data_IF_972603584916
#
_entry.id   IF_972603584916
#
_cell.length_a   1.000
_cell.length_b   1.000
_cell.length_c   1.000
_cell.angle_alpha   90.00
_cell.angle_beta   90.00
_cell.angle_gamma   90.00
#
_symmetry.space_group_name_H-M   'P 1'
#
loop_
_entity.id
_entity.type
_entity.pdbx_description
1 polymer ?
#
# COMPACT_ATOMS: atom_id res chain seq x y z
N UNK A 1 -2.79 23.04 16.73
CA UNK A 1 -1.81 24.27 15.80
C UNK A 1 -1.94 24.89 16.41
N UNK A 2 -2.63 26.18 16.61
CA UNK A 2 -2.06 28.04 17.36
C UNK A 2 -1.07 27.29 18.53
N UNK A 3 -2.03 26.19 19.50
CA UNK A 3 -1.29 26.27 21.04
C UNK A 3 0.08 25.60 20.65
N UNK A 4 0.29 24.73 19.84
CA UNK A 4 1.40 23.39 19.35
C UNK A 4 2.18 24.84 18.74
N UNK A 5 2.44 25.67 18.17
CA UNK A 5 2.66 26.76 17.35
C UNK A 5 3.93 27.75 18.39
N UNK A 6 2.87 28.13 19.47
CA UNK A 6 3.35 28.99 20.44
C UNK A 6 4.28 28.27 21.83
N UNK A 7 3.43 27.00 21.92
CA UNK A 7 4.83 26.02 22.62
C UNK A 7 6.04 26.26 21.67
N UNK A 8 5.82 26.28 20.72
CA UNK A 8 7.27 25.45 19.63
C UNK A 8 8.52 26.78 19.65
N UNK A 9 7.29 28.15 19.71
CA UNK A 9 7.92 29.50 19.62
C UNK A 9 9.00 29.57 20.90
N UNK A 10 8.28 29.17 21.83
CA UNK A 10 8.83 29.42 23.62
C UNK A 10 10.40 28.63 23.48
N UNK A 11 10.12 26.96 23.15
CA UNK A 11 11.09 26.24 23.15
C UNK A 11 12.09 26.00 22.17
N UNK A 12 11.85 26.43 20.92
CA UNK A 12 12.92 26.84 20.01
C UNK A 12 13.25 28.48 19.52
N UNK A 13 14.25 28.76 19.25
CA UNK A 13 14.58 29.93 18.10
C UNK A 13 13.72 29.56 17.13
N UNK A 14 13.22 31.09 17.14
CA UNK A 14 12.69 31.07 15.75
C UNK A 14 13.82 30.67 14.82
N UNK A 15 14.89 31.18 14.24
CA UNK A 15 15.62 30.74 13.30
C UNK A 15 15.71 28.95 12.75
N UNK A 16 15.11 28.19 13.64
CA UNK A 16 15.08 26.77 13.92
C UNK A 16 13.63 26.08 13.61
N UNK A 17 12.63 27.04 13.19
CA UNK A 17 11.64 26.55 13.13
C UNK A 17 11.16 27.32 11.77
N UNK A 18 10.48 25.73 10.70
CA UNK A 18 10.44 25.97 9.51
C UNK A 18 8.99 25.34 9.05
N UNK A 19 8.64 25.85 8.14
CA UNK A 19 6.96 25.66 7.78
C UNK A 19 7.45 24.32 6.41
N UNK A 20 6.68 23.25 6.94
CA UNK A 20 6.66 22.26 6.22
C UNK A 20 4.95 21.63 5.96
N UNK A 21 4.76 21.55 4.27
CA UNK A 21 3.43 20.74 4.11
C UNK A 21 3.52 19.20 4.13
N UNK A 22 3.08 18.33 4.41
CA UNK A 22 2.27 16.89 3.47
C UNK A 22 1.53 17.25 2.57
N UNK A 23 0.99 17.95 2.08
CA UNK A 23 0.34 18.37 0.88
C UNK A 23 1.13 18.56 -0.24
N UNK A 24 2.60 17.45 -0.31
CA UNK A 24 3.08 17.65 -1.73
C UNK A 24 2.47 17.05 -2.78
N UNK A 25 1.39 16.28 -2.65
CA UNK A 25 0.80 15.28 -3.55
C UNK A 25 -0.07 16.10 -4.69
N UNK A 26 -0.67 16.80 -4.38
CA UNK A 26 -1.51 18.02 -5.39
C UNK A 26 -1.42 19.37 -4.64
N UNK A 27 -1.74 19.96 -5.82
CA UNK A 27 -1.34 21.66 -6.09
C UNK A 27 -2.51 22.44 -4.69
N UNK A 28 -3.41 21.53 -4.68
CA UNK A 28 -4.43 21.97 -3.82
C UNK A 28 -4.19 21.92 -2.64
N UNK A 29 -3.94 20.34 -1.95
CA UNK A 29 -3.53 20.31 -0.94
C UNK A 29 -2.43 21.35 -0.55
N UNK A 30 -0.92 21.24 -1.25
CA UNK A 30 -0.25 22.24 -0.84
C UNK A 30 -0.81 23.47 -0.85
N UNK A 31 -1.64 24.40 -1.22
CA UNK A 31 -2.10 25.23 -1.95
C UNK A 31 -3.31 25.75 -0.43
N UNK A 32 -3.82 24.69 0.40
CA UNK A 32 -4.60 24.52 1.67
C UNK A 32 -3.58 24.55 2.56
N UNK A 33 -2.58 23.48 2.21
CA UNK A 33 -2.06 23.63 3.43
C UNK A 33 -1.09 25.11 4.08
N UNK A 34 -0.58 25.42 3.13
CA UNK A 34 0.20 26.75 3.19
C UNK A 34 -0.52 27.98 3.46
N UNK A 35 -1.86 27.73 2.64
CA UNK A 35 -2.55 28.86 2.98
C UNK A 35 -2.85 28.72 4.91
N UNK A 36 -3.36 27.79 5.00
CA UNK A 36 -3.75 27.40 6.70
C UNK A 36 -2.24 27.81 7.40
N UNK A 37 -1.49 27.41 7.63
CA UNK A 37 -0.12 27.96 7.74
C UNK A 37 0.38 29.27 8.12
N UNK A 38 -0.24 29.87 6.83
CA UNK A 38 0.21 31.44 6.86
C UNK A 38 -0.93 32.10 8.33
N UNK A 39 -1.91 31.70 7.78
CA UNK A 39 -3.22 31.84 9.02
C UNK A 39 -3.03 31.82 10.05
N UNK A 40 -2.18 30.54 10.69
CA UNK A 40 -1.98 30.11 12.04
C UNK A 40 -0.35 30.85 12.53
N UNK A 41 0.25 31.10 11.57
CA UNK A 41 1.76 31.70 12.10
C UNK A 41 1.20 33.20 12.15
N UNK A 42 0.38 33.64 11.48
CA UNK A 42 -0.19 35.49 11.61
C UNK A 42 -0.76 35.26 13.03
N UNK A 43 -1.29 34.65 13.53
CA UNK A 43 -2.67 34.80 14.29
C UNK A 43 -1.19 34.44 15.87
N UNK A 44 -0.38 33.72 15.95
CA UNK A 44 -0.20 33.79 16.99
C UNK A 44 1.60 34.89 16.96
N UNK A 45 2.28 35.22 15.69
CA UNK A 45 2.98 36.28 15.79
C UNK A 45 2.04 37.66 16.17
N UNK A 46 0.95 37.31 15.52
CA UNK A 46 -0.27 39.08 16.04
C UNK A 46 -0.35 39.20 17.44
N UNK A 47 -0.26 37.96 17.85
CA UNK A 47 -1.26 38.19 19.44
C UNK A 47 0.59 38.47 20.20
N UNK A 48 1.63 37.43 20.00
CA UNK A 48 3.27 37.62 20.05
C UNK A 48 3.33 39.60 20.12
N UNK A 49 3.16 39.76 19.39
CA UNK A 49 3.10 41.88 18.84
C UNK A 49 2.26 42.44 19.89
N UNK A 50 0.99 42.40 19.97
CA UNK A 50 0.25 42.59 21.04
C UNK A 50 0.50 42.47 22.43
N UNK A 51 0.80 41.57 22.66
CA UNK A 51 1.59 41.22 24.05
C UNK A 51 2.58 41.83 24.61
N UNK A 52 3.31 42.13 23.50
CA UNK A 52 4.77 43.04 22.89
C UNK A 52 6.47 42.23 23.69
N UNK A 53 5.72 41.23 23.11
CA UNK A 53 7.06 39.69 23.40
C UNK A 53 7.77 40.58 21.96
N UNK A 54 7.19 40.86 20.22
CA UNK A 54 7.98 40.81 19.63
C UNK A 54 7.67 42.47 18.96
N UNK A 55 8.21 43.35 18.08
CA UNK A 55 8.05 44.50 17.40
C UNK A 55 6.92 43.80 16.24
N UNK A 56 6.56 44.37 15.24
CA UNK A 56 6.31 43.98 13.95
C UNK A 56 7.50 43.84 13.25
N UNK A 57 8.64 44.31 13.26
CA UNK A 57 9.91 43.98 11.87
C UNK A 57 10.29 43.00 12.77
N UNK A 58 10.47 42.92 13.69
CA UNK A 58 10.51 41.08 14.45
C UNK A 58 10.07 40.06 13.94
N UNK A 59 8.53 40.20 14.22
CA UNK A 59 7.27 39.62 13.36
C UNK A 59 7.45 39.23 11.87
N UNK A 60 8.03 40.31 11.06
CA UNK A 60 7.52 40.04 9.57
C UNK A 60 9.52 39.35 9.52
N UNK A 61 10.39 39.42 9.81
CA UNK A 61 11.71 38.76 10.07
C UNK A 61 11.15 37.59 10.36
N UNK A 62 10.94 37.01 11.30
CA UNK A 62 10.18 35.78 11.88
C UNK A 62 9.44 34.95 10.55
N UNK A 63 8.37 35.21 10.03
CA UNK A 63 7.96 35.17 8.62
C UNK A 63 8.84 34.57 8.04
N UNK A 64 9.44 35.65 7.27
CA UNK A 64 10.68 35.16 6.25
C UNK A 64 11.48 34.03 6.65
N UNK A 65 12.10 34.02 7.65
CA UNK A 65 12.65 33.24 8.25
C UNK A 65 12.00 32.08 8.33
N UNK A 66 10.32 31.04 8.98
CA UNK A 66 9.91 30.37 9.05
C UNK A 66 9.77 30.11 7.75
N UNK A 67 9.07 30.74 6.32
CA UNK A 67 8.69 29.84 5.64
C UNK A 67 9.81 30.46 4.02
N UNK A 68 10.79 30.32 4.37
CA UNK A 68 12.12 30.65 3.10
C UNK A 68 13.07 30.91 3.95
N UNK A 69 13.84 31.69 4.80
CA UNK A 69 15.34 31.65 4.79
C UNK A 69 15.59 30.61 5.46
N UNK A 70 15.29 29.88 6.89
CA UNK A 70 15.68 28.50 7.15
C UNK A 70 16.09 27.68 6.47
N UNK A 71 14.67 27.51 5.45
CA UNK A 71 14.90 26.13 4.57
C UNK A 71 16.05 26.48 3.67
N UNK A 72 16.97 27.48 3.38
CA UNK A 72 17.58 28.06 2.33
C UNK A 72 18.62 27.75 2.58
N UNK A 73 18.77 27.97 4.12
CA UNK A 73 19.80 27.89 4.62
C UNK A 73 20.25 26.49 5.38
N UNK A 74 19.14 25.53 5.69
CA UNK A 74 19.33 24.22 6.17
C UNK A 74 20.01 23.40 4.79
N UNK A 75 19.03 23.59 3.03
CA UNK A 75 18.86 22.95 2.39
C UNK A 75 20.14 23.46 1.32
N UNK A 76 20.92 24.34 1.62
CA UNK A 76 21.73 25.28 1.25
C UNK A 76 21.47 25.44 -0.29
N UNK A 77 20.42 25.70 -0.57
CA UNK A 77 19.47 26.14 -1.65
C UNK A 77 20.09 27.28 -2.21
N UNK A 78 20.61 27.61 -3.71
CA UNK A 78 21.24 28.68 -4.08
C UNK A 78 19.95 29.41 -5.14
N UNK A 79 19.06 30.31 -4.36
CA UNK A 79 18.12 30.82 -5.25
C UNK A 79 19.21 31.72 -6.01
N UNK A 80 18.78 31.61 -7.37
CA UNK A 80 19.33 33.09 -8.07
C UNK A 80 18.40 33.64 -8.47
N UNK A 81 18.53 35.28 -8.02
CA UNK A 81 17.51 35.90 -8.15
C UNK A 81 16.98 36.54 -9.25
N UNK A 82 16.48 35.29 -9.87
CA UNK A 82 15.65 35.30 -11.06
C UNK A 82 14.32 36.34 -11.21
N UNK A 83 14.17 37.56 -11.68
CA UNK A 83 13.07 38.22 -12.15
C UNK A 83 12.26 36.85 -13.42
N UNK A 84 10.75 36.52 -12.66
CA UNK A 84 10.26 35.91 -13.14
C UNK A 84 9.53 36.61 -14.45
N UNK A 85 10.59 36.28 -15.88
CA UNK A 85 9.46 36.68 -17.08
C UNK A 85 8.41 34.91 -17.53
N UNK A 86 7.68 35.45 -17.13
CA UNK A 86 6.26 34.65 -17.74
C UNK A 86 6.52 33.96 -19.23
N UNK A 87 7.72 33.03 -20.01
CA UNK A 87 7.66 32.71 -21.04
C UNK A 87 8.97 31.60 -21.28
N UNK A 88 8.41 30.26 -20.60
CA UNK A 88 8.76 28.98 -20.68
C UNK A 88 8.18 27.99 -20.79
N UNK A 89 7.75 27.56 -22.16
CA UNK A 89 6.77 26.47 -22.16
C UNK A 89 7.57 25.16 -21.57
N UNK A 90 6.67 24.72 -21.25
CA UNK A 90 7.38 23.09 -20.91
C UNK A 90 7.77 21.81 -22.02
N UNK A 91 8.51 21.83 -22.36
CA UNK A 91 8.69 21.22 -23.45
C UNK A 91 9.17 19.94 -22.67
N UNK A 92 7.84 18.81 -22.46
CA UNK A 92 7.88 17.61 -21.87
C UNK A 92 8.89 16.81 -22.74
N UNK A 93 9.78 16.18 -21.98
CA UNK A 93 10.95 15.56 -22.66
C UNK A 93 10.47 13.99 -22.30
N UNK A 94 9.37 13.08 -24.04
CA UNK A 94 8.67 12.36 -23.99
C UNK A 94 9.68 11.12 -23.41
N UNK A 95 10.09 10.33 -22.23
CA UNK A 95 10.47 9.64 -21.96
C UNK A 95 10.12 8.21 -22.59
N UNK A 96 10.81 7.30 -23.64
CA UNK A 96 9.81 6.38 -24.44
C UNK A 96 9.43 5.52 -23.66
N UNK A 97 8.38 5.11 -23.17
CA UNK A 97 7.75 4.20 -22.52
C UNK A 97 7.72 2.91 -23.78
N UNK A 98 8.02 1.60 -23.11
CA UNK A 98 7.71 0.36 -23.72
C UNK A 98 6.46 0.26 -23.89
N UNK A 99 6.22 -0.14 -25.39
CA UNK A 99 4.71 -0.69 -25.98
C UNK A 99 3.81 -1.33 -25.28
N UNK A 100 4.09 -2.16 -24.18
CA UNK A 100 3.35 -2.82 -22.92
C UNK A 100 3.53 -1.92 -21.63
N UNK A 101 3.91 -1.16 -21.31
CA UNK A 101 3.86 0.12 -20.27
C UNK A 101 2.20 0.69 -20.93
N UNK A 102 2.14 1.43 -22.41
CA UNK A 102 1.63 2.15 -22.71
C UNK A 102 -0.02 1.73 -22.19
N UNK A 103 -0.80 0.32 -22.46
CA UNK A 103 -2.02 -0.22 -22.03
C UNK A 103 -2.12 -1.02 -20.06
N UNK A 104 -0.64 0.15 -19.26
CA UNK A 104 -1.23 -0.30 -18.18
C UNK A 104 -2.18 1.04 -17.48
N UNK A 105 -3.06 1.19 -16.83
CA UNK A 105 -3.27 2.22 -15.60
C UNK A 105 -3.19 2.62 -14.93
N UNK A 106 -3.04 1.35 -13.98
CA UNK A 106 -2.34 1.43 -12.71
C UNK A 106 -1.60 0.52 -11.89
N UNK A 107 -1.27 0.38 -11.05
CA UNK A 107 -0.22 -0.74 -10.37
C UNK A 107 -0.53 -0.97 -8.89
N UNK A 108 -0.85 -1.77 -8.48
CA UNK A 108 -1.51 -2.11 -6.90
C UNK A 108 -0.10 -2.93 -6.36
N UNK A 109 0.36 -1.99 -5.44
CA UNK A 109 1.34 -2.15 -4.50
C UNK A 109 0.79 -2.81 -3.51
N UNK A 110 0.72 -4.52 -3.00
CA UNK A 110 0.07 -5.28 -2.16
C UNK A 110 1.53 -5.26 -0.84
N UNK A 111 0.71 -5.90 -0.06
CA UNK A 111 1.44 -6.09 1.44
C UNK A 111 0.71 -7.06 2.03
N UNK A 112 1.31 -7.52 3.15
CA UNK A 112 0.25 -8.34 4.19
C UNK A 112 0.54 -7.53 5.68
N UNK A 113 -0.21 -7.54 6.35
CA UNK A 113 -0.73 -6.93 7.77
C UNK A 113 -0.18 -8.31 8.43
N UNK A 114 -0.04 -7.60 9.99
CA UNK A 114 0.01 -8.76 11.11
C UNK A 114 -0.96 -9.55 11.12
N UNK A 115 -2.28 -9.20 10.99
CA UNK A 115 -3.47 -9.74 10.81
C UNK A 115 -3.55 -10.54 9.79
N UNK A 116 -2.78 -10.92 8.76
CA UNK A 116 -3.01 -12.05 7.27
C UNK A 116 -4.10 -11.08 6.48
N UNK A 117 -4.25 -9.40 6.38
CA UNK A 117 -5.04 -9.19 5.45
C UNK A 117 -4.24 -8.55 4.19
N UNK A 118 -4.30 -8.94 3.43
CA UNK A 118 -3.88 -8.15 2.20
C UNK A 118 -4.38 -6.86 2.09
N UNK A 119 -3.46 -5.79 2.04
CA UNK A 119 -3.70 -4.20 1.75
C UNK A 119 -2.85 -4.08 0.52
N UNK A 120 -3.56 -2.70 -0.09
CA UNK A 120 -2.65 -2.35 -1.31
C UNK A 120 -3.14 -0.81 -1.18
N UNK A 121 -1.95 -0.70 -2.38
CA UNK A 121 -2.12 1.13 -2.92
C UNK A 121 -1.60 0.85 -3.58
N UNK A 122 -2.58 1.93 -4.12
CA UNK A 122 -3.15 1.99 -6.48
C UNK A 122 -2.27 3.11 -6.66
N UNK A 123 -1.38 2.97 -7.74
CA UNK A 123 -0.67 3.90 -8.49
C UNK A 123 -0.70 4.14 -9.44
N UNK A 124 -1.24 5.47 -10.35
CA UNK A 124 -1.27 5.38 -11.87
C UNK A 124 0.27 4.91 -12.28
N UNK A 125 0.11 4.47 -13.65
CA UNK A 125 1.23 3.75 -14.08
C UNK A 125 2.49 4.96 -14.32
N UNK A 126 2.38 5.73 -14.81
CA UNK A 126 3.05 6.63 -15.32
C UNK A 126 4.11 7.03 -14.26
N UNK A 127 3.39 7.60 -13.12
CA UNK A 127 3.89 7.72 -11.69
C UNK A 127 4.44 6.52 -11.04
N UNK A 128 4.13 5.19 -11.50
CA UNK A 128 4.62 3.82 -10.84
C UNK A 128 5.87 4.02 -11.48
N UNK A 129 5.71 4.17 -12.87
CA UNK A 129 7.46 3.53 -13.92
C UNK A 129 8.43 4.76 -13.36
N UNK A 130 8.01 5.99 -13.37
CA UNK A 130 8.69 7.08 -13.49
C UNK A 130 9.48 6.99 -11.86
N UNK A 131 8.35 7.27 -10.58
CA UNK A 131 9.20 7.56 -9.51
C UNK A 131 9.11 6.00 -8.25
N UNK A 132 7.80 5.50 -8.49
CA UNK A 132 7.37 4.79 -7.62
C UNK A 132 8.36 3.55 -7.23
N UNK A 133 8.41 2.94 -8.39
CA UNK A 133 9.02 1.22 -8.52
C UNK A 133 10.91 1.86 -7.83
N UNK A 134 11.20 2.66 -7.74
CA UNK A 134 12.65 2.91 -6.87
C UNK A 134 12.91 3.78 -5.54
N UNK A 135 11.38 4.53 -5.67
CA UNK A 135 10.96 5.71 -4.17
C UNK A 135 9.95 4.43 -3.39
N UNK A 136 9.23 3.82 -3.57
CA UNK A 136 8.40 3.19 -2.97
C UNK A 136 7.30 4.14 -3.14
N UNK A 137 6.12 3.60 -1.63
CA UNK A 137 4.85 5.04 -0.83
C UNK A 137 5.21 4.57 0.12
N UNK A 138 4.98 5.84 1.36
CA UNK A 138 5.04 6.30 2.18
C UNK A 138 3.64 5.08 2.71
N UNK A 139 3.88 4.81 3.95
CA UNK A 139 2.96 3.73 4.60
C UNK A 139 3.36 4.38 6.29
N UNK A 140 2.18 4.57 6.73
CA UNK A 140 2.38 4.82 8.48
C UNK A 140 2.00 3.58 9.26
N UNK A 141 2.75 3.56 10.56
CA UNK A 141 3.07 2.25 11.29
C UNK A 141 1.71 1.30 11.50
N UNK A 142 0.74 2.46 11.53
CA UNK A 142 -0.29 1.93 11.84
C UNK A 142 -1.07 0.99 11.52
N UNK A 143 -0.77 1.16 9.92
CA UNK A 143 -1.08 -0.13 9.04
C UNK A 143 -0.63 -1.50 9.65
N UNK A 144 0.23 -1.83 10.16
CA UNK A 144 0.61 -2.91 10.74
C UNK A 144 0.40 -3.12 12.08
N UNK A 145 -0.47 -2.21 12.61
CA UNK A 145 -0.79 -2.39 13.88
C UNK A 145 -2.81 -2.63 14.21
N UNK A 146 -3.17 -2.72 12.82
CA UNK A 146 -4.20 -2.89 12.22
C UNK A 146 -5.31 -4.18 12.37
N UNK A 147 -6.82 -3.99 13.36
CA UNK A 147 -7.26 -5.69 13.32
C UNK A 147 -7.85 -5.96 11.72
N UNK A 148 -8.31 -7.47 11.46
CA UNK A 148 -8.89 -7.98 10.78
C UNK A 148 -10.47 -7.60 11.06
N UNK A 149 -10.81 -6.84 11.67
CA UNK A 149 -12.43 -6.10 11.88
C UNK A 149 -13.08 -4.70 12.39
N UNK A 150 -11.59 -4.40 12.66
CA UNK A 150 -12.23 -3.22 12.89
C UNK A 150 -10.38 -1.75 12.37
N UNK A 151 -11.39 -0.61 11.94
CA UNK A 151 -10.08 0.39 11.23
C UNK A 151 -9.65 0.84 12.34
N UNK A 152 -8.58 0.50 13.28
CA UNK A 152 -7.73 0.71 13.79
C UNK A 152 -6.81 0.12 14.44
N UNK A 153 -5.59 0.36 15.32
CA UNK A 153 -4.85 -0.19 15.77
C UNK A 153 -5.06 -1.16 16.97
N UNK A 154 -4.40 -2.56 16.83
CA UNK A 154 -5.11 -3.26 18.18
C UNK A 154 -4.03 -2.04 19.61
N UNK A 155 -5.43 -2.55 20.80
CA UNK A 155 -4.81 -2.01 21.73
C UNK A 155 -3.39 -2.91 22.36
N UNK A 156 -2.35 -1.94 22.75
CA UNK A 156 -1.00 -2.64 22.96
C UNK A 156 0.11 -3.21 22.01
N UNK A 157 -0.43 -2.65 20.64
CA UNK A 157 0.33 -2.91 19.63
C UNK A 157 1.36 -1.49 19.71
N UNK A 158 1.78 -0.61 19.97
CA UNK A 158 2.45 0.69 20.15
C UNK A 158 2.95 1.00 18.80
N UNK A 159 1.95 0.90 17.61
CA UNK A 159 2.03 0.89 16.31
C UNK A 159 0.62 1.74 15.82
N UNK A 160 1.31 3.30 16.38
CA UNK A 160 0.28 4.42 15.84
C UNK A 160 0.28 5.44 14.45
N UNK A 161 -0.54 6.60 14.27
CA UNK A 161 -0.32 6.93 13.05
C UNK A 161 1.09 8.37 13.04
N UNK A 162 2.06 7.76 14.23
CA UNK A 162 3.04 8.66 13.92
C UNK A 162 4.15 7.74 13.44
N UNK A 163 5.39 8.23 12.21
CA UNK A 163 6.07 7.39 11.76
C UNK A 163 5.55 7.02 10.77
N UNK A 164 6.41 6.55 9.52
CA UNK A 164 5.93 6.33 8.32
C UNK A 164 7.25 5.45 8.13
N UNK A 165 6.73 4.32 7.34
CA UNK A 165 7.42 3.28 6.45
C UNK A 165 7.77 3.18 4.91
N UNK A 166 8.42 3.20 3.84
CA UNK A 166 8.44 2.98 2.63
C UNK A 166 8.14 1.18 2.16
N UNK A 167 7.14 1.34 2.02
CA UNK A 167 6.66 0.54 0.85
C UNK A 167 7.77 -0.05 -0.73
N UNK A 168 8.53 -0.56 -0.89
CA UNK A 168 9.31 -0.61 -1.67
C UNK A 168 9.14 -1.82 -3.19
N UNK A 169 8.58 -1.56 -4.45
CA UNK A 169 7.92 -2.61 -5.14
C UNK A 169 9.69 -3.68 -5.12
N UNK A 170 8.88 -4.99 -5.39
CA UNK A 170 9.68 -6.21 -5.49
C UNK A 170 9.59 -6.10 -7.05
N UNK A 171 10.09 -5.75 -7.98
CA UNK A 171 9.92 -6.00 -9.42
C UNK A 171 9.87 -7.85 -9.96
N UNK A 172 10.79 -8.48 -9.19
CA UNK A 172 10.60 -9.59 -10.27
C UNK A 172 9.36 -10.41 -9.76
N UNK A 173 8.36 -9.51 -8.71
CA UNK A 173 7.14 -9.99 -8.77
C UNK A 173 5.77 -9.40 -9.08
N UNK A 174 6.25 -8.37 -9.92
CA UNK A 174 5.59 -7.78 -10.38
C UNK A 174 4.47 -8.93 -11.58
N UNK A 175 3.32 -8.86 -11.90
CA UNK A 175 2.31 -9.53 -12.36
C UNK A 175 1.42 -8.86 -12.77
N UNK A 176 1.18 -8.97 -14.43
CA UNK A 176 0.34 -8.33 -14.98
C UNK A 176 -1.35 -8.69 -14.43
N UNK A 177 -2.83 -8.60 -14.08
CA UNK A 177 -3.78 -9.01 -13.25
C UNK A 177 -4.45 -9.64 -14.56
N UNK A 178 -4.79 -11.16 -14.58
CA UNK A 178 -5.77 -11.92 -15.52
C UNK A 178 -6.69 -11.45 -15.51
N UNK A 179 -7.37 -11.30 -14.74
CA UNK A 179 -8.84 -10.26 -14.49
C UNK A 179 -8.99 -9.02 -14.58
N UNK A 180 -8.27 -8.11 -14.70
CA UNK A 180 -7.96 -6.94 -14.97
C UNK A 180 -6.61 -6.50 -15.75
N UNK A 181 -7.10 -6.63 -17.08
CA UNK A 181 -6.64 -6.46 -18.22
C UNK A 181 -5.44 -5.25 -18.08
N UNK A 182 -6.14 -3.92 -17.63
CA UNK A 182 -5.48 -2.83 -17.45
C UNK A 182 -4.58 -2.45 -16.11
N UNK A 183 -4.28 -3.90 -15.37
CA UNK A 183 -3.92 -3.19 -13.79
C UNK A 183 -3.11 -4.27 -13.99
N UNK A 184 -2.01 -3.84 -13.10
CA UNK A 184 -0.66 -4.88 -12.50
C UNK A 184 -0.31 -5.04 -10.98
N UNK A 185 -0.06 -5.90 -10.20
CA UNK A 185 0.15 -5.76 -8.99
C UNK A 185 1.43 -6.56 -8.54
N UNK A 186 2.17 -5.57 -7.43
CA UNK A 186 3.45 -6.30 -7.14
C UNK A 186 3.57 -6.00 -5.54
N UNK A 187 4.47 -7.11 -5.26
CA UNK A 187 4.85 -7.17 -3.85
C UNK A 187 5.59 -6.41 -3.35
N UNK A 188 5.49 -5.76 -1.96
CA UNK A 188 6.45 -4.92 -0.96
C UNK A 188 6.89 -5.32 0.07
N UNK A 189 8.22 -4.57 -0.34
CA UNK A 189 9.37 -4.84 1.04
C UNK A 189 8.82 -3.86 1.96
N UNK A 190 8.88 -3.79 3.07
CA UNK A 190 8.76 -2.29 4.17
C UNK A 190 9.96 -1.89 4.45
N UNK A 191 10.47 -0.69 4.29
CA UNK A 191 11.77 -0.01 4.55
C UNK A 191 11.67 0.84 5.85
N UNK A 192 12.20 0.89 7.08
CA UNK A 192 12.20 2.05 7.88
C UNK A 192 12.96 3.19 7.49
N UNK A 193 14.00 2.70 6.88
CA UNK A 193 15.02 3.76 6.18
C UNK A 193 15.69 3.12 5.04
N UNK A 194 16.31 3.88 3.67
CA UNK A 194 16.44 3.17 2.79
C UNK A 194 17.51 2.13 2.57
N UNK A 195 16.93 0.94 1.80
CA UNK A 195 18.24 -0.20 2.05
C UNK A 195 17.38 -1.04 3.87
N UNK A 196 17.00 -0.29 4.69
CA UNK A 196 16.65 -0.60 5.73
C UNK A 196 15.72 -1.81 5.91
N UNK A 197 15.57 -2.79 6.15
CA UNK A 197 14.12 -3.66 5.81
C UNK A 197 13.42 -3.46 7.50
N UNK A 198 12.42 -2.75 7.81
CA UNK A 198 11.75 -3.35 8.71
C UNK A 198 11.63 -4.01 9.39
N UNK A 199 11.10 -4.18 10.86
CA UNK A 199 11.24 -5.00 11.45
C UNK A 199 9.85 -5.99 11.33
N UNK A 200 9.23 -5.37 11.30
CA UNK A 200 7.82 -5.67 11.39
C UNK A 200 6.78 -6.44 9.42
N UNK A 201 8.23 -6.83 8.85
CA UNK A 201 7.80 -6.28 7.54
C UNK A 201 8.05 -8.81 7.51
N UNK A 202 6.82 -9.04 7.37
CA UNK A 202 6.63 -10.32 7.54
C UNK A 202 7.73 -10.93 6.13
N UNK A 203 7.78 -10.06 5.13
CA UNK A 203 8.27 -11.08 4.06
C UNK A 203 10.24 -10.68 4.02
N UNK A 204 10.37 -9.72 5.45
CA UNK A 204 11.37 -9.82 5.05
C UNK A 204 12.24 -10.64 6.40
N UNK A 205 11.32 -11.15 7.60
CA UNK A 205 11.02 -12.01 8.21
C UNK A 205 10.97 -13.47 7.68
N UNK A 206 10.30 -14.01 6.82
CA UNK A 206 10.71 -14.87 5.91
C UNK A 206 11.89 -15.31 5.70
N UNK A 207 12.75 -14.34 4.50
CA UNK A 207 13.75 -14.10 4.35
C UNK A 207 15.41 -14.09 4.82
N UNK A 208 15.32 -13.19 6.31
CA UNK A 208 15.78 -13.95 7.34
C UNK A 208 16.15 -15.21 8.17
N UNK A 209 15.09 -16.03 8.30
CA UNK A 209 15.03 -17.22 8.64
C UNK A 209 15.39 -18.26 7.33
N UNK A 210 15.05 -17.89 6.13
CA UNK A 210 15.50 -18.60 5.12
C UNK A 210 17.00 -18.83 4.80
N UNK A 211 17.64 -17.73 5.30
CA UNK A 211 19.14 -17.10 4.97
C UNK A 211 19.75 -17.82 6.39
N UNK A 212 19.31 -17.90 7.47
CA UNK A 212 19.75 -18.31 8.79
C UNK A 212 19.98 -20.40 8.30
N UNK A 213 18.82 -20.81 8.00
CA UNK A 213 18.63 -22.08 7.43
C UNK A 213 19.59 -22.36 6.31
N UNK A 214 20.29 -21.53 5.34
CA UNK A 214 20.85 -21.62 4.10
C UNK A 214 22.29 -21.81 4.72
N UNK A 215 22.73 -20.36 5.47
CA UNK A 215 24.00 -20.21 5.89
C UNK A 215 25.35 -21.03 7.25
N UNK A 216 23.71 -21.56 8.26
CA UNK A 216 23.93 -22.22 9.10
C UNK A 216 23.93 -23.56 9.03
N UNK A 217 23.08 -23.98 8.34
CA UNK A 217 22.41 -25.46 8.38
C UNK A 217 22.22 -25.93 6.52
N UNK A 218 22.85 -25.56 5.66
CA UNK A 218 23.15 -25.80 4.31
C UNK A 218 21.85 -26.32 3.98
N UNK A 219 20.70 -25.48 4.37
CA UNK A 219 19.23 -26.11 4.37
C UNK A 219 18.69 -24.82 3.42
N UNK A 220 17.82 -25.49 2.18
CA UNK A 220 16.71 -24.92 1.61
C UNK A 220 14.87 -25.07 1.96
N UNK A 221 14.14 -24.47 2.36
CA UNK A 221 13.08 -24.90 2.50
C UNK A 221 11.55 -24.46 1.37
N UNK A 222 11.51 -25.67 1.13
CA UNK A 222 10.25 -25.37 -0.46
C UNK A 222 8.63 -25.37 0.76
N UNK A 223 7.53 -24.57 -0.14
CA UNK A 223 6.39 -24.66 0.84
C UNK A 223 5.12 -25.03 -0.71
N UNK A 224 4.41 -26.07 -0.50
CA UNK A 224 3.19 -26.19 -1.43
C UNK A 224 1.94 -25.60 -0.05
N UNK A 225 0.95 -24.91 -1.17
CA UNK A 225 -0.28 -24.31 -0.11
C UNK A 225 -1.18 -25.18 -0.96
N UNK A 226 -2.28 -25.57 0.01
CA UNK A 226 -3.79 -26.05 -0.25
C UNK A 226 -4.77 -25.35 0.09
N UNK A 227 -5.14 -24.56 -0.61
CA UNK A 227 -6.30 -23.33 -0.70
C UNK A 227 -7.20 -23.80 -0.80
N UNK A 228 -8.32 -24.22 0.34
CA UNK A 228 -9.88 -24.40 0.67
C UNK A 228 -9.83 -23.22 0.92
N UNK A 229 -11.65 -22.99 0.17
CA UNK A 229 -12.28 -21.72 0.22
C UNK A 229 -13.18 -22.26 0.09
N UNK A 230 -14.51 -21.60 0.29
CA UNK A 230 -16.32 -21.84 0.12
C UNK A 230 -16.37 -20.47 -1.06
N UNK A 231 -17.00 -20.88 -1.88
CA UNK A 231 -18.11 -19.76 -2.79
C UNK A 231 -19.21 -19.86 -2.31
N UNK A 232 -19.53 -18.36 -2.06
CA UNK A 232 -21.27 -17.76 -1.46
C UNK A 232 -21.78 -16.97 -2.28
N UNK A 233 -22.96 -17.52 -3.01
CA UNK A 233 -23.94 -16.84 -3.47
C UNK A 233 -25.01 -15.93 -2.93
N UNK A 234 -25.03 -14.86 -3.60
CA UNK A 234 -25.78 -13.90 -2.63
C UNK A 234 -27.58 -14.73 -2.91
N UNK A 235 -28.60 -14.87 -1.97
CA UNK A 235 -30.35 -14.45 -1.89
C UNK A 235 -30.72 -13.51 -1.59
N UNK A 236 -31.45 -13.10 -1.93
CA UNK A 236 -32.06 -11.39 -1.19
C UNK A 236 -33.63 -12.29 -1.58
N UNK A 237 -33.92 -12.40 0.17
CA UNK A 237 -35.14 -12.91 0.29
C UNK A 237 -35.98 -11.87 1.51
N UNK A 238 -37.54 -11.65 0.75
CA UNK A 238 -37.68 -10.57 1.47
C UNK A 238 -37.16 -9.18 2.51
N UNK A 239 -36.41 -8.49 1.16
CA UNK A 239 -35.25 -7.75 1.53
C UNK A 239 -34.52 -7.65 2.27
N UNK A 240 -34.26 -9.24 2.58
CA UNK A 240 -32.63 -9.43 3.53
C UNK A 240 -32.11 -9.89 2.90
N UNK A 241 -30.51 -9.42 2.39
CA UNK A 241 -29.31 -9.95 2.15
C UNK A 241 -28.73 -11.26 2.21
N UNK A 242 -28.70 -11.80 2.07
CA UNK A 242 -28.25 -13.48 2.79
C UNK A 242 -26.49 -13.97 2.18
N UNK A 243 -25.74 -14.44 2.19
CA UNK A 243 -24.48 -15.26 1.50
C UNK A 243 -24.94 -16.70 2.13
N UNK A 244 -25.30 -17.87 0.99
CA UNK A 244 -25.69 -19.03 1.26
C UNK A 244 -24.06 -19.73 0.76
N UNK A 245 -24.37 -21.12 0.64
CA UNK A 245 -23.36 -21.89 -0.10
C UNK A 245 -23.74 -21.85 -1.34
N UNK A 246 -22.87 -21.84 -2.29
CA UNK A 246 -22.70 -21.98 -3.84
C UNK A 246 -23.78 -23.29 -4.15
N UNK A 247 -23.57 -24.05 -3.22
CA UNK A 247 -24.19 -25.53 -3.82
C UNK A 247 -24.10 -26.42 -2.20
N UNK A 248 -24.82 -27.23 -2.22
CA UNK A 248 -24.92 -28.19 -0.99
C UNK A 248 -24.58 -29.68 -1.29
N UNK A 249 -23.53 -29.84 -2.02
CA UNK A 249 -22.70 -31.12 -2.66
C UNK A 249 -22.02 -31.95 -1.49
N UNK A 250 -21.36 -32.86 -1.59
CA UNK A 250 -20.37 -33.81 -0.65
C UNK A 250 -19.45 -33.58 -1.17
N UNK A 251 -18.27 -34.23 -0.19
CA UNK A 251 -16.68 -34.04 -1.12
C UNK A 251 -16.40 -35.24 -2.03
N UNK A 252 -15.33 -34.54 -3.04
CA UNK A 252 -14.73 -34.86 -4.25
C UNK A 252 -16.17 -35.01 -4.86
N UNK A 253 -17.29 -34.66 -5.08
CA UNK A 253 -18.79 -34.33 -5.90
C UNK A 253 -18.44 -33.93 -7.29
N UNK A 254 -18.54 -34.91 -8.02
CA UNK A 254 -18.37 -34.78 -9.69
C UNK A 254 -19.18 -33.47 -10.48
N UNK A 255 -20.65 -33.88 -9.61
CA UNK A 255 -21.30 -32.31 -9.69
C UNK A 255 -21.27 -31.46 -9.02
N UNK A 256 -20.57 -30.91 -8.71
CA UNK A 256 -19.95 -29.88 -7.59
C UNK A 256 -18.88 -29.07 -8.38
N UNK A 257 -18.24 -29.95 -8.67
CA UNK A 257 -17.04 -29.53 -10.11
C UNK A 257 -17.52 -28.59 -11.17
N UNK A 258 -18.54 -29.83 -11.65
CA UNK A 258 -19.63 -29.46 -13.28
C UNK A 258 -20.31 -27.88 -12.84
N UNK A 259 -20.75 -27.50 -11.50
CA UNK A 259 -21.66 -26.38 -11.35
C UNK A 259 -20.89 -25.56 -11.28
N UNK A 260 -19.69 -25.51 -10.80
CA UNK A 260 -18.73 -24.48 -10.20
C UNK A 260 -17.57 -24.30 -11.59
N UNK A 261 -18.14 -25.16 -12.82
CA UNK A 261 -16.71 -25.41 -13.46
C UNK A 261 -16.11 -23.81 -14.23
N UNK A 262 -17.09 -23.25 -14.83
CA UNK A 262 -16.97 -21.53 -15.38
C UNK A 262 -15.78 -20.83 -14.39
N UNK A 263 -15.96 -20.69 -13.35
CA UNK A 263 -15.41 -20.11 -12.09
C UNK A 263 -14.20 -20.74 -11.85
N UNK A 264 -13.80 -22.17 -12.00
CA UNK A 264 -12.92 -22.92 -11.39
C UNK A 264 -11.90 -22.67 -12.66
N UNK A 265 -12.05 -22.83 -13.87
CA UNK A 265 -11.65 -22.91 -15.12
C UNK A 265 -11.10 -21.55 -15.40
N UNK A 266 -11.55 -20.20 -14.84
CA UNK A 266 -11.14 -19.33 -15.33
C UNK A 266 -10.03 -18.66 -13.92
N UNK A 267 -10.08 -19.08 -12.28
CA UNK A 267 -9.41 -19.35 -11.63
C UNK A 267 -8.00 -20.13 -12.40
N UNK A 268 -8.19 -21.28 -12.53
CA UNK A 268 -7.03 -21.88 -13.20
C UNK A 268 -6.28 -21.51 -14.37
N UNK A 269 -6.70 -20.72 -14.97
CA UNK A 269 -6.33 -19.86 -16.33
C UNK A 269 -5.78 -19.02 -15.72
N UNK A 270 -6.45 -18.15 -15.43
CA UNK A 270 -5.60 -16.96 -14.31
C UNK A 270 -4.05 -17.33 -13.62
N UNK A 271 -4.75 -18.27 -12.99
CA UNK A 271 -3.43 -18.60 -11.95
C UNK A 271 -1.84 -18.79 -13.14
N UNK A 272 -1.68 -20.06 -14.01
CA UNK A 272 -1.61 -20.26 -15.16
C UNK A 272 -0.81 -18.97 -15.82
N UNK A 273 -1.63 -18.72 -16.07
CA UNK A 273 -1.16 -17.12 -16.53
C UNK A 273 -0.53 -15.80 -15.97
N UNK A 274 -0.22 -15.95 -14.82
CA UNK A 274 0.26 -15.16 -13.31
C UNK A 274 1.67 -16.61 -12.97
N UNK A 275 1.87 -17.81 -13.99
CA UNK A 275 3.12 -18.38 -13.64
C UNK A 275 2.97 -19.43 -11.97
N UNK A 276 1.64 -19.57 -11.48
CA UNK A 276 1.03 -20.44 -10.47
C UNK A 276 0.73 -21.48 -11.04
N UNK A 277 1.50 -22.69 -10.69
CA UNK A 277 1.30 -23.87 -11.14
C UNK A 277 0.13 -25.04 -10.14
N UNK A 278 -0.96 -25.11 -10.38
CA UNK A 278 -1.91 -26.03 -10.02
C UNK A 278 -1.85 -27.34 -10.20
N UNK A 279 -1.89 -27.91 -8.94
CA UNK A 279 -1.32 -29.88 -9.17
C UNK A 279 -2.78 -30.20 -8.82
N UNK A 280 -3.61 -29.83 -8.13
CA UNK A 280 -5.43 -30.06 -7.93
C UNK A 280 -5.93 -29.40 -7.77
N UNK A 281 -7.11 -29.60 -8.05
CA UNK A 281 -8.67 -29.27 -7.56
C UNK A 281 -9.28 -29.76 -7.59
N UNK A 282 -10.76 -30.00 -6.50
CA UNK A 282 -11.67 -30.71 -6.16
C UNK A 282 -12.90 -30.22 -5.34
N UNK A 283 -14.10 -30.52 -4.90
CA UNK A 283 -14.87 -30.11 -3.87
C UNK A 283 -13.99 -30.81 -2.90
N UNK A 284 -14.82 -30.08 -1.70
CA UNK A 284 -14.30 -30.32 -0.01
C UNK A 284 -15.66 -30.42 0.28
N UNK A 285 -15.81 -31.17 2.12
CA UNK A 285 -16.67 -31.76 2.33
C UNK A 285 -18.02 -30.25 3.03
N UNK A 286 -17.31 -29.40 2.86
CA UNK A 286 -18.17 -28.24 3.54
C UNK A 286 -18.72 -27.75 1.93
N UNK A 287 -20.14 -26.87 2.19
CA UNK A 287 -21.27 -26.86 1.54
C UNK A 287 -20.37 -26.01 0.35
N UNK A 288 -20.62 -25.53 -1.10
CA UNK A 288 -19.50 -24.70 -1.72
C UNK A 288 -18.20 -24.55 -1.12
N UNK A 289 -17.78 -25.69 -0.54
CA UNK A 289 -16.28 -25.69 -0.41
C UNK A 289 -15.56 -26.09 -1.66
N UNK A 290 -14.49 -25.75 -1.99
CA UNK A 290 -13.28 -25.99 -3.25
C UNK A 290 -12.05 -25.51 -2.48
N UNK A 291 -10.65 -26.66 -3.00
CA UNK A 291 -9.84 -26.78 -2.89
C UNK A 291 -9.38 -26.37 -4.22
N UNK A 292 -7.83 -25.49 -4.17
CA UNK A 292 -6.70 -25.82 -5.27
C UNK A 292 -5.73 -25.65 -4.84
N UNK A 293 -4.53 -26.76 -4.69
CA UNK A 293 -2.94 -27.21 -4.25
C UNK A 293 -2.40 -26.38 -5.32
N UNK A 294 -1.58 -25.65 -4.72
CA UNK A 294 -0.49 -24.98 -5.16
C UNK A 294 0.83 -25.98 -5.46
N UNK A 295 1.29 -26.41 -6.61
CA UNK A 295 2.90 -26.78 -6.65
C UNK A 295 3.83 -26.10 -5.62
N UNK A 296 4.57 -27.26 -4.79
CA UNK A 296 5.84 -26.64 -3.93
C UNK A 296 6.92 -25.86 -5.04
N UNK A 297 7.12 -24.96 -3.81
CA UNK A 297 8.70 -24.13 -4.25
C UNK A 297 9.21 -23.43 -3.40
N UNK A 298 10.05 -23.02 -3.49
CA UNK A 298 10.70 -22.00 -2.64
C UNK A 298 9.95 -21.33 -1.42
N UNK A 299 9.75 -21.21 -0.40
CA UNK A 299 8.94 -20.71 0.73
C UNK A 299 8.79 -20.10 0.46
N UNK A 300 9.64 -18.87 0.09
CA UNK A 300 10.05 -17.33 0.14
C UNK A 300 8.66 -16.96 -1.52
N UNK A 301 8.97 -17.89 -2.11
CA UNK A 301 8.21 -17.57 -3.95
C UNK A 301 7.15 -18.08 -3.41
N UNK A 302 6.78 -19.11 -2.78
CA UNK A 302 5.47 -19.99 -2.31
C UNK A 302 4.65 -19.05 -1.70
N UNK A 303 5.02 -18.39 -1.15
CA UNK A 303 4.24 -17.48 0.28
C UNK A 303 4.16 -15.88 -0.91
N UNK A 304 4.93 -15.64 -1.66
CA UNK A 304 4.19 -14.23 -2.89
C UNK A 304 2.58 -15.25 -3.77
N UNK A 305 3.29 -16.28 -4.09
CA UNK A 305 2.13 -17.03 -4.75
C UNK A 305 1.02 -17.50 -3.90
N UNK A 306 0.62 -17.45 -2.79
CA UNK A 306 -0.36 -17.68 -2.39
C UNK A 306 -0.93 -16.22 -1.89
N UNK A 307 -0.87 -15.63 -1.87
CA UNK A 307 -1.48 -13.95 -1.96
C UNK A 307 -1.60 -13.23 -3.25
N UNK A 308 -1.52 -14.12 -4.03
CA UNK A 308 -1.64 -13.70 -5.92
C UNK A 308 -2.79 -14.71 -5.74
N UNK A 309 -2.98 -16.18 -5.14
CA UNK A 309 -3.77 -17.51 -5.46
C UNK A 309 -4.96 -17.00 -5.13
N UNK A 310 -4.74 -16.13 -4.18
CA UNK A 310 -6.34 -15.97 -2.73
C UNK A 310 -6.74 -14.67 -3.62
N UNK A 311 -5.67 -13.51 -3.86
CA UNK A 311 -6.70 -12.25 -4.86
C UNK A 311 -7.10 -12.97 -6.18
N UNK A 312 -6.61 -13.94 -6.95
CA UNK A 312 -6.94 -14.37 -8.01
C UNK A 312 -8.64 -14.98 -7.93
N UNK A 313 -8.35 -16.23 -7.06
CA UNK A 313 -10.10 -16.66 -6.66
C UNK A 313 -11.02 -15.85 -5.92
N UNK A 314 -10.62 -14.83 -5.00
CA UNK A 314 -11.18 -13.38 -5.00
C UNK A 314 -11.88 -12.38 -5.81
N UNK A 315 -11.07 -12.27 -7.00
CA UNK A 315 -11.53 -11.62 -8.19
C UNK A 315 -12.77 -11.86 -9.29
N UNK A 316 -11.78 -13.07 -9.53
CA UNK A 316 -13.11 -14.13 -10.23
C UNK A 316 -14.10 -13.95 -9.94
N UNK A 317 -13.98 -14.69 -8.17
CA UNK A 317 -15.80 -14.56 -8.06
C UNK A 317 -16.59 -13.76 -7.83
N UNK A 318 -15.90 -12.93 -7.54
CA UNK A 318 -16.94 -10.92 -7.30
C UNK A 318 -17.00 -11.57 -9.24
N UNK A 319 -16.23 -11.06 -9.72
CA UNK A 319 -16.66 -11.42 -11.45
C UNK A 319 -17.84 -12.09 -11.82
N UNK A 320 -18.07 -13.40 -11.13
CA UNK A 320 -18.93 -14.03 -11.41
C UNK A 320 -20.30 -14.16 -10.50
N UNK A 321 -20.36 -12.83 -9.70
CA UNK A 321 -21.64 -12.53 -8.98
C UNK A 321 -21.49 -13.39 -7.11
N UNK A 322 -20.13 -13.31 -7.38
CA UNK A 322 -19.40 -15.24 -5.87
C UNK A 322 -19.01 -13.63 -4.93
N UNK A 323 -19.16 -14.28 -3.83
CA UNK A 323 -17.80 -14.28 -2.56
C UNK A 323 -17.32 -15.47 -2.52
N UNK A 324 -15.80 -14.92 -2.61
CA UNK A 324 -15.34 -16.64 -2.22
C UNK A 324 -14.74 -15.94 -0.38
N UNK A 325 -14.44 -16.52 0.23
CA UNK A 325 -14.27 -16.60 1.78
C UNK A 325 -12.96 -18.06 1.88
N UNK A 326 -12.09 -17.52 2.86
CA UNK A 326 -11.20 -18.25 3.24
C UNK A 326 -11.50 -18.41 4.69
N UNK A 327 -11.81 -17.43 5.70
CA UNK A 327 -12.17 -17.38 6.92
C UNK A 327 -12.86 -18.67 7.68
N UNK A 328 -11.51 -19.03 8.56
CA UNK A 328 -11.28 -20.65 9.42
C UNK A 328 -12.89 -20.67 9.99
N UNK A 329 -13.35 -21.54 10.95
CA UNK A 329 -14.49 -22.18 11.18
C UNK A 329 -14.09 -22.38 12.50
#
# INVERSE_FOLDING_TARGET
>A
MTSSLKELLELAPIKKVMFSTDGYAFPETYYLGAKRARDVVYRVLSAACEDGDLSIQEAIEAIEDIFRRNALNLYKLNVVNGSINHETAIVGKRVSLSSVEEDVLFVRIIWCDASGQHRCRVVPAGRFYEITRNKGVGLTFAAMGMTSFCDGPADGSNLTGVGEIRLVPDMPTLVRLPWSRHEEMVMADMQIRPGEGWEYCPRNTLRKVTKVLLDEFNVTMKAGFENEFFLRRKLVSNGVEMWIPYDNTNYCSTSAFDGASSILQEVYSSLKDSGIVVEQLHAEAGKGQFEIALKYILCTVAADKLIYARETIKSIARKHGLVATFLPK
#
